data_IF_222531142166
#
_entry.id   IF_222531142166
#
_cell.length_a   1.000
_cell.length_b   1.000
_cell.length_c   1.000
_cell.angle_alpha   90.00
_cell.angle_beta   90.00
_cell.angle_gamma   90.00
#
_symmetry.space_group_name_H-M   'P 1'
#
loop_
_entity.id
_entity.type
_entity.pdbx_description
1 polymer ?
#
# COMPACT_ATOMS: atom_id res chain seq x y z
N UNK A 1 10.23 9.18 6.45
CA UNK A 1 10.82 8.02 6.66
C UNK A 1 11.03 6.42 5.67
N UNK A 2 9.58 7.09 4.68
CA UNK A 2 9.20 5.88 3.87
C UNK A 2 9.00 6.71 2.45
N UNK A 3 10.61 6.99 2.08
CA UNK A 3 10.51 7.67 1.06
C UNK A 3 11.77 6.39 -0.01
N UNK A 4 11.47 6.99 -1.47
CA UNK A 4 11.44 6.42 -2.54
C UNK A 4 13.11 6.18 -2.73
N UNK A 5 14.13 7.23 -2.47
CA UNK A 5 15.83 6.91 -2.51
C UNK A 5 15.87 6.87 -1.64
N UNK A 6 15.29 7.37 0.20
CA UNK A 6 15.93 7.20 1.01
C UNK A 6 15.86 5.46 1.01
N UNK A 7 15.20 4.85 1.14
CA UNK A 7 14.83 3.46 1.27
C UNK A 7 16.03 2.72 0.13
N UNK A 8 16.65 3.20 -0.57
CA UNK A 8 17.45 2.47 -1.78
C UNK A 8 18.66 2.91 -0.67
N UNK A 9 19.04 4.27 0.06
CA UNK A 9 20.10 4.21 0.71
C UNK A 9 19.83 3.45 1.84
N UNK A 10 19.00 3.65 2.89
CA UNK A 10 18.88 2.30 3.65
C UNK A 10 19.44 0.70 3.32
N UNK A 11 18.86 0.44 2.24
CA UNK A 11 19.37 -0.98 2.00
C UNK A 11 20.64 -1.00 1.48
N UNK A 12 21.40 0.28 1.00
CA UNK A 12 22.60 0.29 1.41
C UNK A 12 23.17 -1.37 -0.27
N UNK A 13 22.75 -1.65 -0.98
CA UNK A 13 23.34 -2.43 -1.65
C UNK A 13 22.86 -4.35 -0.87
N UNK A 14 21.53 -3.93 -0.05
CA UNK A 14 21.61 -5.46 0.61
C UNK A 14 22.15 -5.66 1.63
N UNK A 15 23.11 -4.73 2.52
CA UNK A 15 23.79 -4.54 3.70
C UNK A 15 23.22 -4.17 5.03
N UNK A 16 21.58 -3.53 4.47
CA UNK A 16 20.44 -3.00 5.30
C UNK A 16 21.20 -2.48 6.61
N UNK A 17 22.28 -1.79 6.79
CA UNK A 17 23.34 -1.04 7.84
C UNK A 17 22.88 0.75 7.65
N UNK A 18 21.97 1.13 6.94
CA UNK A 18 22.04 2.42 6.91
C UNK A 18 20.46 3.31 7.67
N UNK A 19 19.55 2.53 8.13
CA UNK A 19 18.10 2.86 8.39
C UNK A 19 17.98 4.05 9.13
N UNK A 20 19.00 3.85 10.22
CA UNK A 20 19.05 4.97 11.04
C UNK A 20 19.18 6.31 10.39
N UNK A 21 20.29 6.19 9.60
CA UNK A 21 21.22 7.20 9.37
C UNK A 21 20.30 8.15 7.81
N UNK A 22 19.45 7.26 7.68
CA UNK A 22 18.48 7.48 6.09
C UNK A 22 17.26 7.64 6.64
N UNK A 23 17.19 7.94 7.55
CA UNK A 23 15.42 7.84 8.26
C UNK A 23 15.34 8.82 9.65
N UNK A 24 14.35 9.78 9.34
CA UNK A 24 13.57 11.16 10.25
C UNK A 24 13.18 10.68 11.33
N UNK A 25 12.93 9.41 11.80
CA UNK A 25 12.26 8.41 12.96
C UNK A 25 13.98 8.29 13.89
N UNK A 26 14.77 8.09 13.48
CA UNK A 26 15.61 8.22 14.73
C UNK A 26 15.95 6.64 14.45
N UNK A 27 16.56 6.09 15.70
CA UNK A 27 16.29 4.72 16.58
C UNK A 27 14.94 3.90 16.58
N UNK A 28 13.94 4.46 16.33
CA UNK A 28 12.69 4.54 16.48
C UNK A 28 12.45 3.00 15.03
N UNK A 29 13.16 3.03 13.96
CA UNK A 29 13.26 2.33 12.98
C UNK A 29 14.09 0.92 13.37
N UNK A 30 14.85 0.77 14.44
CA UNK A 30 15.32 -0.62 14.47
C UNK A 30 14.22 -0.74 15.84
N UNK A 31 13.28 -0.81 16.00
CA UNK A 31 12.54 -1.75 16.60
C UNK A 31 11.53 -2.51 16.17
N UNK A 32 11.10 -3.28 16.73
CA UNK A 32 10.37 -4.74 16.62
C UNK A 32 9.07 -4.94 17.44
N UNK A 33 8.36 -6.31 16.95
CA UNK A 33 6.91 -6.09 18.09
C UNK A 33 7.09 -7.87 18.23
N UNK A 34 6.53 -7.97 19.72
CA UNK A 34 6.24 -9.04 19.90
C UNK A 34 5.17 -9.54 19.32
N UNK A 35 5.19 -10.31 17.97
CA UNK A 35 3.29 -11.22 17.46
C UNK A 35 2.82 -11.57 18.46
N UNK A 36 3.45 -12.45 19.78
CA UNK A 36 2.81 -13.36 19.97
C UNK A 36 1.22 -12.36 20.88
N UNK A 37 1.80 -10.92 21.11
CA UNK A 37 1.02 -10.14 21.46
C UNK A 37 -0.28 -9.55 20.69
N UNK A 38 -0.27 -9.74 19.29
CA UNK A 38 -0.91 -9.42 18.27
C UNK A 38 -2.04 -9.73 18.34
N UNK A 39 -3.32 -9.53 18.22
CA UNK A 39 -4.68 -9.83 18.14
C UNK A 39 -4.73 -10.48 17.08
N UNK A 40 -4.16 -10.67 15.95
CA UNK A 40 -4.74 -11.52 14.61
C UNK A 40 -3.92 -13.15 14.81
N UNK A 41 -2.79 -12.86 15.46
CA UNK A 41 -2.05 -14.03 15.78
C UNK A 41 -2.80 -14.74 17.08
N UNK A 42 -2.92 -14.33 18.18
CA UNK A 42 -4.13 -14.88 19.23
C UNK A 42 -5.34 -15.11 18.82
N UNK A 43 -5.75 -14.55 17.72
CA UNK A 43 -7.01 -15.37 16.87
C UNK A 43 -6.73 -16.42 16.02
N UNK A 44 -5.72 -16.62 15.30
CA UNK A 44 -5.42 -17.38 14.57
C UNK A 44 -4.84 -18.61 15.12
N UNK A 45 -4.35 -18.73 16.37
CA UNK A 45 -4.13 -19.58 17.11
C UNK A 45 -5.08 -20.10 18.36
N UNK A 46 -5.85 -19.34 18.63
CA UNK A 46 -7.63 -19.73 19.09
C UNK A 46 -8.16 -21.32 18.58
N UNK A 47 -8.86 -21.84 19.34
CA UNK A 47 -9.36 -22.90 18.93
C UNK A 47 -10.71 -22.50 18.06
N UNK A 48 -10.47 -23.39 16.95
CA UNK A 48 -11.61 -23.25 15.76
C UNK A 48 -11.63 -21.73 14.72
N UNK A 49 -10.19 -21.69 15.12
CA UNK A 49 -9.55 -20.38 13.86
C UNK A 49 -9.55 -20.88 12.57
N UNK A 50 -9.25 -20.94 11.63
CA UNK A 50 -9.11 -20.96 9.98
C UNK A 50 -7.67 -21.25 10.03
N UNK A 51 -6.86 -21.91 9.15
CA UNK A 51 -5.70 -22.54 9.15
C UNK A 51 -5.26 -21.01 8.09
N UNK A 52 -3.81 -20.97 8.30
CA UNK A 52 -3.50 -19.74 7.63
C UNK A 52 -1.60 -20.33 6.76
N UNK A 53 -1.25 -19.21 5.99
CA UNK A 53 -0.10 -19.31 5.85
C UNK A 53 0.52 -18.01 6.01
N UNK A 54 2.01 -18.70 6.69
CA UNK A 54 2.57 -17.05 6.37
C UNK A 54 3.71 -17.34 5.21
N UNK A 55 3.80 -16.14 4.32
CA UNK A 55 4.41 -16.28 2.78
C UNK A 55 6.14 -15.30 3.98
N UNK A 56 7.11 -16.12 4.51
CA UNK A 56 7.92 -15.39 5.22
C UNK A 56 8.91 -14.43 4.06
N UNK A 57 8.88 -14.51 2.67
CA UNK A 57 9.43 -14.21 1.81
C UNK A 57 8.71 -13.07 1.12
N UNK A 58 7.99 -12.16 1.59
CA UNK A 58 7.05 -11.31 0.91
C UNK A 58 7.72 -9.66 1.03
N UNK A 59 8.00 -9.43 -0.12
CA UNK A 59 8.03 -8.06 0.05
C UNK A 59 7.89 -6.87 -0.79
N UNK A 60 7.39 -5.28 -0.24
CA UNK A 60 7.00 -4.58 -0.71
C UNK A 60 7.34 -4.28 -2.12
N UNK A 61 6.49 -4.17 -2.87
CA UNK A 61 6.50 -3.95 -4.78
C UNK A 61 7.74 -2.89 -4.92
N UNK A 62 7.25 -1.83 -5.03
CA UNK A 62 8.18 -0.58 -4.93
C UNK A 62 9.21 0.22 -3.33
N UNK A 63 10.04 0.93 -3.83
CA UNK A 63 10.93 1.92 -2.95
C UNK A 63 9.90 2.60 -2.63
N UNK A 64 10.22 2.87 -1.42
CA UNK A 64 9.21 3.78 -0.88
C UNK A 64 8.48 3.66 -0.23
N UNK A 65 7.31 4.86 -0.12
CA UNK A 65 6.26 4.56 0.97
C UNK A 65 4.65 4.31 0.22
N UNK A 66 3.82 5.01 0.88
CA UNK A 66 2.16 4.20 0.48
C UNK A 66 1.86 4.41 -0.83
N UNK A 67 2.17 5.54 -1.33
CA UNK A 67 1.54 6.20 -2.02
C UNK A 67 2.28 5.45 -3.93
N UNK A 68 3.35 5.25 -3.61
CA UNK A 68 3.67 4.40 -4.95
C UNK A 68 3.17 3.29 -4.91
N UNK A 69 3.80 2.39 -3.54
CA UNK A 69 3.01 0.83 -3.14
C UNK A 69 1.98 0.90 -3.68
N UNK A 70 0.96 1.29 -3.11
CA UNK A 70 -0.47 1.39 -3.63
C UNK A 70 -0.35 1.44 -5.22
N UNK A 71 -0.12 2.44 -6.00
CA UNK A 71 0.17 2.56 -7.50
C UNK A 71 0.89 0.97 -7.95
N UNK A 72 1.59 0.67 -7.47
CA UNK A 72 1.99 -0.59 -7.36
C UNK A 72 1.23 -2.04 -7.33
N UNK A 73 0.29 -1.87 -6.62
CA UNK A 73 -0.49 -2.90 -6.21
C UNK A 73 -1.79 -2.64 -6.62
N UNK A 74 -1.90 -1.89 -7.78
CA UNK A 74 -2.88 -1.82 -8.91
C UNK A 74 -2.99 -1.43 -9.72
N UNK A 75 -1.41 -1.26 -10.29
CA UNK A 75 -1.38 -1.37 -11.65
C UNK A 75 0.28 -1.73 -12.50
N UNK A 76 0.98 -2.41 -11.31
CA UNK A 76 2.04 -2.64 -11.50
C UNK A 76 3.23 -1.80 -11.99
N UNK A 77 3.02 -0.24 -11.94
CA UNK A 77 3.94 0.73 -12.55
C UNK A 77 3.49 1.80 -11.75
N UNK A 78 5.14 2.64 -11.90
CA UNK A 78 5.02 4.15 -11.36
C UNK A 78 4.25 5.31 -12.20
N UNK A 79 3.23 5.95 -11.85
CA UNK A 79 2.33 6.75 -12.58
C UNK A 79 3.82 7.86 -13.12
N UNK A 80 3.08 8.16 -14.42
CA UNK A 80 3.69 9.33 -14.70
C UNK A 80 3.26 10.82 -14.37
N UNK A 81 4.19 11.63 -14.32
CA UNK A 81 3.94 13.10 -14.13
C UNK A 81 4.59 14.10 -15.28
N UNK A 82 3.81 13.86 -16.07
CA UNK A 82 5.30 14.83 -17.49
C UNK A 82 4.86 16.27 -17.13
N UNK A 83 5.95 16.50 -17.31
CA UNK A 83 6.40 18.45 -17.16
C UNK A 83 6.66 18.47 -16.10
N UNK A 84 6.39 18.11 -14.87
CA UNK A 84 6.05 18.44 -13.44
C UNK A 84 7.39 18.62 -13.17
N UNK A 85 8.62 17.56 -13.40
CA UNK A 85 10.34 18.50 -13.29
C UNK A 85 10.53 19.92 -13.29
N UNK A 86 9.47 20.80 -14.24
CA UNK A 86 9.64 21.86 -14.28
C UNK A 86 9.55 23.45 -13.14
N UNK A 87 8.86 22.40 -12.37
CA UNK A 87 8.03 23.23 -11.18
C UNK A 87 9.39 23.95 -10.04
N UNK A 88 10.57 23.42 -9.85
CA UNK A 88 11.82 23.43 -8.95
C UNK A 88 11.23 23.20 -7.78
N UNK A 89 10.08 22.67 -7.51
CA UNK A 89 9.74 22.29 -6.31
C UNK A 89 9.89 21.01 -5.69
N UNK A 90 11.37 20.77 -5.90
CA UNK A 90 11.95 18.96 -5.46
C UNK A 90 12.34 19.42 -3.70
N UNK A 91 11.82 18.90 -3.02
CA UNK A 91 12.09 18.97 -1.69
C UNK A 91 13.38 18.09 -1.66
N UNK A 92 14.55 18.68 -0.86
CA UNK A 92 15.17 17.92 -0.65
C UNK A 92 15.15 16.98 0.48
N UNK A 93 15.11 15.51 0.60
CA UNK A 93 15.31 14.80 2.21
C UNK A 93 16.76 14.42 2.03
N UNK A 94 17.18 14.65 3.67
CA UNK A 94 17.72 14.12 4.33
C UNK A 94 17.59 13.61 5.58
N UNK A 95 18.71 12.46 6.42
CA UNK A 95 18.89 12.15 7.52
C UNK A 95 18.50 13.63 8.22
N UNK A 96 17.81 13.71 9.31
CA UNK A 96 17.65 14.24 10.76
C UNK A 96 18.14 14.17 12.15
N UNK A 97 18.97 12.62 11.94
CA UNK A 97 19.56 12.01 12.82
C UNK A 97 21.34 12.89 13.33
N UNK A 98 21.49 12.91 14.60
CA UNK A 98 23.06 13.04 14.50
C UNK A 98 23.91 11.72 14.63
N UNK A 99 25.14 12.34 15.19
CA UNK A 99 26.15 11.14 15.27
C UNK A 99 26.26 9.91 16.23
N UNK A 100 25.29 10.10 17.16
CA UNK A 100 24.55 9.13 18.01
C UNK A 100 23.12 8.40 17.91
N UNK A 101 22.44 8.94 16.65
CA UNK A 101 21.21 8.63 16.12
C UNK A 101 20.16 9.11 16.37
N UNK A 102 20.49 10.66 17.11
CA UNK A 102 19.34 11.44 17.76
C UNK A 102 18.66 12.30 16.93
N UNK A 103 17.75 12.49 17.19
CA UNK A 103 16.98 13.20 16.19
C UNK A 103 17.55 15.18 15.92
N UNK A 104 18.11 15.66 14.90
CA UNK A 104 18.06 17.06 14.98
C UNK A 104 18.19 17.88 13.50
N UNK A 105 17.87 19.06 13.86
CA UNK A 105 17.78 19.76 12.59
C UNK A 105 18.36 19.87 11.10
N UNK A 106 19.85 19.24 12.03
CA UNK A 106 21.03 19.18 11.01
C UNK A 106 21.30 17.83 9.97
N UNK A 107 20.50 17.84 8.97
CA UNK A 107 21.02 16.14 8.24
C UNK A 107 22.24 15.56 8.19
N UNK A 108 22.52 14.69 8.95
CA UNK A 108 23.60 13.53 8.80
C UNK A 108 23.72 13.10 7.31
N UNK A 109 23.10 12.60 6.55
CA UNK A 109 23.13 12.36 5.22
C UNK A 109 22.36 13.24 4.53
N UNK A 110 23.23 13.71 3.45
CA UNK A 110 22.83 14.73 2.16
C UNK A 110 22.71 13.50 0.71
N UNK A 111 21.91 13.05 0.23
CA UNK A 111 21.95 12.36 -0.71
C UNK A 111 22.89 13.35 -1.54
N UNK A 112 22.94 12.43 -2.68
CA UNK A 112 24.22 12.64 -3.77
C UNK A 112 23.57 14.13 -4.10
N UNK A 113 24.55 14.98 -4.55
CA UNK A 113 23.81 16.05 -4.78
C UNK A 113 23.12 16.12 -6.19
N UNK A 114 22.51 15.35 -7.04
CA UNK A 114 21.64 15.08 -8.19
C UNK A 114 20.50 14.32 -7.71
N UNK A 115 20.51 13.92 -6.46
CA UNK A 115 19.46 12.59 -6.34
C UNK A 115 19.08 13.12 -5.00
N UNK A 116 17.52 14.12 -4.95
CA UNK A 116 16.82 14.65 -4.07
C UNK A 116 15.67 13.64 -3.87
N UNK A 117 15.13 13.18 -2.70
CA UNK A 117 13.75 12.21 -2.62
C UNK A 117 12.51 13.52 -2.14
N UNK A 118 11.91 13.83 -2.87
CA UNK A 118 10.95 14.84 -3.75
C UNK A 118 9.96 13.92 -4.17
N UNK A 119 8.38 14.32 -4.53
CA UNK A 119 7.40 13.80 -4.92
C UNK A 119 7.88 12.97 -6.41
N UNK A 120 8.57 13.81 -7.26
CA UNK A 120 9.05 13.02 -8.41
C UNK A 120 10.59 12.80 -8.68
N UNK A 121 10.81 11.62 -9.44
CA UNK A 121 12.40 11.56 -9.73
C UNK A 121 13.45 12.23 -10.46
N UNK A 122 14.63 11.70 -10.30
CA UNK A 122 15.54 12.82 -10.55
C UNK A 122 15.50 13.36 -12.36
N UNK A 123 15.96 13.87 -12.79
CA UNK A 123 15.97 14.35 -13.91
C UNK A 123 17.12 13.02 -14.51
N UNK A 124 16.85 12.69 -15.80
CA UNK A 124 17.99 11.62 -16.05
C UNK A 124 18.96 11.80 -16.28
N UNK A 125 18.95 13.14 -17.03
CA UNK A 125 20.31 13.72 -17.91
C UNK A 125 21.34 14.52 -16.67
N UNK A 126 20.33 14.68 -15.77
CA UNK A 126 21.32 15.28 -14.78
C UNK A 126 22.66 14.37 -14.23
N UNK A 127 24.20 14.66 -14.32
CA UNK A 127 25.53 14.48 -14.13
C UNK A 127 25.42 13.92 -12.99
N UNK A 128 26.21 12.56 -12.64
CA UNK A 128 26.13 12.03 -11.23
C UNK A 128 25.38 10.89 -10.86
N UNK A 129 24.29 10.71 -11.45
CA UNK A 129 23.63 9.78 -11.40
C UNK A 129 23.82 8.99 -11.24
N UNK A 130 23.97 7.72 -10.38
CA UNK A 130 24.13 6.46 -9.92
C UNK A 130 23.45 5.67 -11.45
N UNK A 131 24.05 4.17 -11.79
CA UNK A 131 23.93 3.54 -12.96
C UNK A 131 22.72 3.19 -12.63
N UNK A 132 21.47 2.45 -13.09
CA UNK A 132 20.23 1.89 -12.59
C UNK A 132 19.43 2.70 -12.16
N UNK A 133 19.20 3.74 -11.31
CA UNK A 133 18.92 4.55 -10.45
C UNK A 133 17.27 5.03 -11.40
N UNK A 134 16.44 5.04 -10.77
CA UNK A 134 15.31 5.52 -11.57
C UNK A 134 15.25 7.18 -12.05
N UNK A 135 14.71 7.78 -12.96
CA UNK A 135 14.92 8.76 -13.46
C UNK A 135 13.85 9.12 -14.37
N UNK A 136 13.46 10.37 -13.80
CA UNK A 136 12.30 10.77 -15.47
C UNK A 136 11.04 11.55 -14.51
N UNK A 137 10.18 11.56 -15.64
CA UNK A 137 9.12 12.06 -14.89
C UNK A 137 7.94 11.15 -14.42
N UNK A 138 8.33 10.90 -13.50
CA UNK A 138 7.66 10.08 -12.52
C UNK A 138 7.20 10.54 -11.13
N UNK A 139 5.86 10.35 -10.12
CA UNK A 139 5.83 10.59 -9.30
C UNK A 139 6.15 9.63 -8.45
N UNK A 140 6.79 9.18 -7.45
CA UNK A 140 7.75 8.55 -6.90
C UNK A 140 7.09 8.61 -5.08
N UNK A 141 6.83 9.64 -4.55
CA UNK A 141 6.33 9.86 -3.23
C UNK A 141 4.53 10.79 -3.10
N UNK A 142 4.20 10.56 -2.18
CA UNK A 142 3.22 11.02 -2.09
C UNK A 142 2.83 12.11 -2.23
N UNK A 143 1.93 12.05 -3.64
CA UNK A 143 1.75 13.30 -4.52
C UNK A 143 -0.33 12.88 -4.62
N UNK A 144 -0.63 13.82 -4.29
CA UNK A 144 -2.63 14.12 -4.37
C UNK A 144 -3.17 13.93 -5.71
N UNK A 145 -4.01 13.36 -5.96
CA UNK A 145 -4.95 12.91 -7.10
C UNK A 145 -5.50 14.03 -7.30
N UNK A 146 -5.74 14.15 -8.99
CA UNK A 146 -6.76 15.04 -9.96
C UNK A 146 -7.91 15.33 -9.47
N UNK A 147 -8.84 14.03 -8.96
CA UNK A 147 -10.22 14.13 -8.52
C UNK A 147 -10.19 14.37 -7.05
N UNK A 148 -11.22 14.90 -6.71
CA UNK A 148 -11.49 14.97 -5.36
C UNK A 148 -12.04 13.10 -4.95
N UNK A 149 -12.17 13.25 -3.66
CA UNK A 149 -11.15 14.03 -2.18
C UNK A 149 -9.60 13.88 -2.65
N UNK A 150 -9.34 14.86 -2.58
CA UNK A 150 -7.33 15.41 -2.16
C UNK A 150 -7.30 16.05 -0.78
N UNK A 151 -6.25 16.26 -0.36
CA UNK A 151 -6.36 17.45 0.47
C UNK A 151 -6.73 18.40 -0.11
N UNK A 152 -7.24 19.28 1.06
CA UNK A 152 -7.62 20.72 0.96
C UNK A 152 -6.26 21.35 0.73
N UNK A 153 -6.57 23.02 -0.28
CA UNK A 153 -5.85 23.85 -0.21
C UNK A 153 -4.44 23.36 -1.21
N UNK A 154 -4.43 22.11 -1.69
CA UNK A 154 -3.51 21.86 -2.94
C UNK A 154 -4.04 22.04 -3.71
N UNK A 155 -2.67 23.02 -4.42
CA UNK A 155 -3.03 23.65 -5.73
C UNK A 155 -2.22 22.53 -7.09
N UNK A 156 -3.25 22.96 -8.04
CA UNK A 156 -3.82 22.02 -9.31
C UNK A 156 -2.15 21.25 -10.11
N UNK A 157 -0.96 22.40 -9.74
CA UNK A 157 0.10 22.23 -10.59
C UNK A 157 0.71 20.74 -9.39
N UNK A 158 0.25 20.81 -8.22
CA UNK A 158 0.98 19.82 -7.32
C UNK A 158 -0.32 18.22 -7.00
N UNK A 159 -0.91 18.42 -8.00
CA UNK A 159 -2.02 16.78 -8.03
C UNK A 159 -1.69 15.81 -9.37
N UNK A 160 -1.67 14.87 -9.05
CA UNK A 160 -1.26 14.27 -10.28
C UNK A 160 -2.46 14.08 -11.01
N UNK A 161 -1.63 13.73 -12.35
CA UNK A 161 -3.12 14.72 -13.58
C UNK A 161 -3.50 12.89 -13.18
N UNK A 162 -4.75 12.69 -14.30
CA UNK A 162 -5.49 11.49 -14.35
C UNK A 162 -4.87 10.46 -14.97
N UNK A 163 -4.67 9.09 -14.45
CA UNK A 163 -4.00 8.74 -14.92
C UNK A 163 -4.84 7.60 -16.12
N UNK A 164 -4.26 7.26 -17.27
CA UNK A 164 -4.79 5.92 -18.25
C UNK A 164 -4.08 4.74 -18.55
N UNK A 165 -3.22 4.28 -17.51
CA UNK A 165 -2.32 3.12 -17.90
C UNK A 165 -3.29 2.68 -17.12
N UNK A 166 -3.46 0.88 -17.79
CA UNK A 166 -4.04 -0.06 -17.60
C UNK A 166 -4.09 -0.20 -15.44
N UNK A 167 -4.72 -1.06 -15.27
CA UNK A 167 -4.93 -1.26 -13.81
C UNK A 167 -6.07 -2.47 -13.64
N UNK A 168 -5.41 -2.93 -12.47
CA UNK A 168 -6.06 -4.49 -12.49
C UNK A 168 -7.64 -4.22 -11.96
N UNK A 169 -8.21 -3.01 -11.62
CA UNK A 169 -9.77 -3.05 -11.58
C UNK A 169 -10.52 -2.99 -13.31
N UNK A 170 -9.58 -2.48 -14.58
CA UNK A 170 -10.29 -2.62 -15.98
C UNK A 170 -9.54 -3.77 -16.65
N UNK A 171 -8.85 -4.70 -16.04
CA UNK A 171 -8.64 -6.22 -16.26
C UNK A 171 -10.01 -6.64 -16.19
N UNK A 172 -10.50 -6.74 -14.38
CA UNK A 172 -11.39 -7.29 -13.57
C UNK A 172 -12.65 -7.23 -14.27
N UNK A 173 -12.80 -5.52 -14.76
CA UNK A 173 -14.23 -5.55 -15.46
C UNK A 173 -14.45 -5.94 -16.96
N UNK A 174 -13.13 -5.81 -17.46
CA UNK A 174 -13.37 -6.48 -19.19
C UNK A 174 -13.38 -7.97 -18.80
N UNK A 175 -13.19 -8.61 -18.20
CA UNK A 175 -13.81 -10.27 -17.90
C UNK A 175 -14.80 -10.91 -17.13
N UNK A 176 -15.76 -9.09 -16.36
CA UNK A 176 -16.60 -9.24 -15.78
C UNK A 176 -16.64 -9.85 -14.42
N UNK A 177 -15.59 -9.91 -13.80
CA UNK A 177 -15.62 -9.97 -12.66
C UNK A 177 -15.92 -8.81 -11.74
N UNK A 178 -16.47 -9.43 -10.37
CA UNK A 178 -17.41 -8.59 -9.89
C UNK A 178 -16.03 -7.97 -9.06
N UNK A 179 -15.73 -6.90 -8.20
CA UNK A 179 -14.84 -6.40 -7.77
C UNK A 179 -14.97 -5.13 -6.90
N UNK A 180 -14.44 -4.95 -5.98
CA UNK A 180 -14.47 -3.44 -5.31
C UNK A 180 -13.50 -2.65 -4.73
N UNK A 181 -12.92 -1.53 -4.57
CA UNK A 181 -12.02 -1.22 -3.55
C UNK A 181 -12.80 -0.24 -2.24
N UNK A 182 -12.87 -1.11 -1.24
CA UNK A 182 -13.23 -0.76 0.28
C UNK A 182 -11.94 0.16 0.69
N UNK A 183 -12.15 1.61 1.19
CA UNK A 183 -11.13 2.10 1.88
C UNK A 183 -12.51 2.65 3.31
N UNK A 184 -11.88 3.05 4.30
CA UNK A 184 -12.18 3.16 5.91
C UNK A 184 -12.41 4.56 5.39
N UNK A 185 -13.99 5.25 5.89
CA UNK A 185 -14.05 6.79 5.65
C UNK A 185 -14.15 7.13 4.57
N UNK A 186 -14.37 6.43 3.54
CA UNK A 186 -14.78 7.10 2.22
C UNK A 186 -16.25 7.70 2.01
N UNK A 187 -17.32 7.24 2.02
CA UNK A 187 -18.61 7.78 2.72
C UNK A 187 -17.95 9.21 2.94
N UNK A 188 -17.40 9.75 3.77
CA UNK A 188 -17.73 11.17 4.35
C UNK A 188 -16.22 11.75 3.56
N UNK A 189 -15.34 11.45 2.72
CA UNK A 189 -15.06 11.87 1.92
C UNK A 189 -14.99 11.98 0.31
N UNK A 190 -16.00 11.21 0.03
CA UNK A 190 -16.50 11.49 -1.40
C UNK A 190 -17.61 12.21 -1.37
N UNK A 191 -18.40 12.19 -0.28
CA UNK A 191 -19.59 13.15 -0.33
C UNK A 191 -20.84 12.21 -0.32
N UNK A 192 -20.60 11.09 0.03
CA UNK A 192 -21.55 9.89 -0.44
C UNK A 192 -23.14 10.26 0.56
N UNK A 193 -23.29 11.15 1.03
CA UNK A 193 -24.76 11.37 2.15
C UNK A 193 -25.42 10.46 2.28
N UNK A 194 -25.10 9.57 3.34
CA UNK A 194 -26.51 9.11 4.30
C UNK A 194 -25.84 7.17 3.30
N UNK A 195 -25.02 7.17 2.84
CA UNK A 195 -24.62 5.93 2.03
C UNK A 195 -23.91 5.21 3.33
N UNK A 196 -23.36 4.04 3.73
CA UNK A 196 -22.62 3.19 4.53
C UNK A 196 -21.59 3.89 4.72
N UNK A 197 -21.14 4.14 6.07
CA UNK A 197 -19.63 4.48 6.22
C UNK A 197 -19.96 5.92 6.45
N UNK A 198 -21.11 6.78 6.18
CA UNK A 198 -21.50 8.43 6.20
C UNK A 198 -21.94 8.65 7.68
N UNK A 199 -20.65 9.65 8.04
CA UNK A 199 -21.14 10.21 9.58
C UNK A 199 -21.01 11.69 10.00
N UNK A 200 -20.47 12.31 8.71
CA UNK A 200 -20.78 13.88 8.80
C UNK A 200 -22.15 14.06 9.24
N UNK A 201 -23.24 13.84 8.87
CA UNK A 201 -24.53 14.31 9.65
C UNK A 201 -24.95 15.60 8.16
N UNK A 202 -25.31 16.44 8.27
CA UNK A 202 -25.57 17.52 7.54
C UNK A 202 -24.95 18.48 7.42
N UNK A 203 -23.89 18.93 8.30
CA UNK A 203 -22.91 20.11 8.00
C UNK A 203 -22.51 20.65 6.87
N UNK A 204 -22.53 21.79 6.83
CA UNK A 204 -21.80 22.71 5.60
C UNK A 204 -20.24 23.17 5.81
N UNK A 205 -19.30 22.74 6.96
CA UNK A 205 -18.18 22.72 7.22
C UNK A 205 -17.72 21.46 7.73
N UNK A 206 -16.63 21.29 7.15
CA UNK A 206 -16.01 20.62 7.84
C UNK A 206 -14.57 19.91 8.53
N UNK A 207 -14.82 19.44 9.44
CA UNK A 207 -13.69 19.41 10.48
C UNK A 207 -12.23 18.42 10.04
N UNK A 208 -11.68 18.92 9.03
CA UNK A 208 -10.42 18.46 8.04
C UNK A 208 -9.27 18.59 9.38
N UNK A 209 -8.95 17.33 9.27
CA UNK A 209 -7.51 16.95 10.77
C UNK A 209 -6.62 17.41 9.47
N UNK A 210 -6.43 17.42 8.52
CA UNK A 210 -5.32 18.19 7.67
C UNK A 210 -5.21 19.85 7.41
N UNK A 211 -5.93 19.95 8.50
CA UNK A 211 -6.06 21.62 8.74
C UNK A 211 -6.01 22.46 7.86
N UNK A 212 -7.31 22.01 6.65
CA UNK A 212 -7.00 23.50 5.83
C UNK A 212 -8.46 23.68 5.58
N UNK A 213 -9.15 25.30 6.02
CA UNK A 213 -9.79 25.81 6.20
C UNK A 213 -10.71 25.93 4.82
N UNK A 214 -10.09 25.06 3.70
CA UNK A 214 -10.87 25.17 2.57
C UNK A 214 -11.76 23.97 2.41
N UNK A 215 -12.14 22.86 2.88
CA UNK A 215 -12.41 21.46 3.02
C UNK A 215 -14.04 22.28 3.39
N UNK A 216 -15.29 21.66 2.69
CA UNK A 216 -16.21 22.52 2.59
C UNK A 216 -17.05 20.93 2.27
N UNK A 217 -18.22 20.66 3.01
CA UNK A 217 -19.36 19.61 3.04
C UNK A 217 -19.75 19.66 1.35
N UNK A 218 -20.17 18.75 0.33
CA UNK A 218 -19.62 17.10 1.13
C UNK A 218 -18.57 16.66 1.02
N UNK A 219 -16.96 17.06 1.37
CA UNK A 219 -15.77 16.81 1.33
C UNK A 219 -15.20 16.53 2.47
N UNK A 220 -15.86 16.02 3.63
CA UNK A 220 -15.82 15.86 4.69
C UNK A 220 -14.71 14.49 5.34
N UNK A 221 -13.61 14.42 5.08
CA UNK A 221 -13.05 13.03 5.42
C UNK A 221 -12.61 12.96 6.98
N UNK A 222 -12.31 12.12 7.60
CA UNK A 222 -12.15 11.95 8.80
C UNK A 222 -10.72 12.10 8.83
N UNK A 223 -10.47 12.10 10.50
CA UNK A 223 -8.94 12.49 11.02
C UNK A 223 -7.84 12.24 10.37
N UNK A 224 -7.86 10.83 10.24
CA UNK A 224 -7.09 9.88 9.24
C UNK A 224 -7.13 9.50 8.61
N UNK A 225 -7.47 10.09 7.12
CA UNK A 225 -8.58 9.69 5.90
C UNK A 225 -7.06 9.97 5.46
N UNK A 226 -6.42 8.80 4.50
CA UNK A 226 -5.30 9.33 3.58
C UNK A 226 -5.87 8.97 1.93
N UNK A 227 -5.85 10.18 1.26
CA UNK A 227 -6.00 10.25 0.32
C UNK A 227 -5.86 9.52 -0.91
N UNK A 228 -4.38 9.28 -0.52
CA UNK A 228 -3.31 8.19 -1.48
C UNK A 228 -3.56 7.01 -1.42
N UNK A 229 -4.49 6.50 -0.24
CA UNK A 229 -4.83 4.50 0.16
C UNK A 229 -6.30 4.88 -1.02
N UNK A 230 -6.86 5.54 -2.02
CA UNK A 230 -8.02 5.30 -2.53
C UNK A 230 -6.68 5.19 -3.74
N UNK A 231 -6.00 4.73 -4.30
CA UNK A 231 -5.38 4.34 -6.00
C UNK A 231 -6.52 4.65 -6.79
N UNK A 232 -7.49 3.66 -6.97
CA UNK A 232 -7.99 4.46 -8.00
C UNK A 232 -8.77 5.84 -8.47
N UNK A 233 -8.89 6.48 -7.04
CA UNK A 233 -9.00 8.13 -7.40
C UNK A 233 -8.19 8.87 -8.16
N UNK A 234 -6.62 8.15 -8.59
CA UNK A 234 -6.06 8.67 -9.56
C UNK A 234 -6.04 8.26 -11.08
N UNK A 235 -7.04 7.33 -11.39
CA UNK A 235 -7.47 7.04 -11.87
C UNK A 235 -8.59 7.46 -13.73
N UNK A 236 -8.47 7.87 -14.40
CA UNK A 236 -9.25 8.72 -15.60
C UNK A 236 -10.36 8.00 -15.60
N UNK A 237 -10.66 6.51 -15.36
CA UNK A 237 -12.14 5.68 -15.31
C UNK A 237 -12.81 6.16 -14.28
N UNK A 238 -11.91 6.24 -13.11
CA UNK A 238 -12.56 6.50 -11.64
C UNK A 238 -12.86 8.04 -11.21
N UNK A 239 -13.31 8.61 -12.37
CA UNK A 239 -13.60 10.24 -12.10
C UNK A 239 -14.71 10.61 -11.49
N UNK A 240 -14.98 11.44 -10.61
CA UNK A 240 -16.50 11.91 -10.04
C UNK A 240 -17.07 11.66 -11.01
N UNK A 241 -18.73 11.08 -10.65
CA UNK A 241 -19.80 11.13 -11.73
C UNK A 241 -20.04 10.32 -12.47
N UNK A 242 -18.78 8.84 -12.96
CA UNK A 242 -18.66 8.11 -13.53
C UNK A 242 -19.79 6.83 -13.07
N UNK A 243 -19.95 5.83 -13.93
CA UNK A 243 -20.76 4.60 -13.13
C UNK A 243 -19.54 3.37 -12.20
N UNK A 244 -18.58 3.77 -13.18
CA UNK A 244 -17.10 2.74 -12.65
C UNK A 244 -16.75 3.30 -10.93
N UNK A 245 -16.68 4.60 -10.48
CA UNK A 245 -16.80 5.19 -9.42
C UNK A 245 -17.64 4.64 -8.57
N UNK A 246 -18.88 4.88 -8.98
CA UNK A 246 -20.13 4.40 -7.86
C UNK A 246 -19.77 2.67 -7.65
N UNK A 247 -19.73 1.73 -8.41
CA UNK A 247 -19.42 0.51 -8.32
C UNK A 247 -18.51 0.12 -7.60
N UNK A 248 -17.43 0.55 -7.86
CA UNK A 248 -16.20 -0.19 -7.15
C UNK A 248 -15.27 0.90 -6.70
N UNK A 249 -15.28 2.40 -6.26
CA UNK A 249 -15.49 2.54 -4.95
C UNK A 249 -15.94 2.39 -4.00
N UNK A 250 -15.75 2.43 -2.62
CA UNK A 250 -16.39 1.60 -1.42
C UNK A 250 -15.87 2.06 -0.72
N UNK A 251 -17.01 2.29 0.97
CA UNK A 251 -16.55 2.33 2.24
C UNK A 251 -16.51 0.95 2.49
N UNK A 252 -15.60 0.99 4.13
CA UNK A 252 -15.32 -0.21 4.57
C UNK A 252 -16.07 -0.96 5.06
N UNK A 253 -17.47 -0.05 5.27
CA UNK A 253 -18.83 -0.24 5.84
C UNK A 253 -19.41 -1.03 5.01
N UNK A 254 -19.78 -0.77 3.78
CA UNK A 254 -19.73 -1.99 2.93
C UNK A 254 -19.69 -2.99 2.60
N UNK A 255 -18.63 -3.24 2.95
CA UNK A 255 -17.16 -4.37 2.96
C UNK A 255 -17.89 -5.05 4.26
N UNK A 256 -17.89 -4.52 4.85
CA UNK A 256 -18.46 -5.29 6.56
C UNK A 256 -19.84 -5.76 6.53
N UNK A 257 -20.96 -5.00 5.40
CA UNK A 257 -22.12 -5.71 5.75
C UNK A 257 -22.62 -6.92 4.41
N UNK A 258 -21.43 -6.69 3.31
CA UNK A 258 -21.42 -7.51 2.79
C UNK A 258 -20.56 -9.12 3.05
N UNK A 259 -19.54 -8.82 3.60
CA UNK A 259 -18.96 -9.97 4.92
C UNK A 259 -20.53 -10.40 5.25
N UNK A 260 -21.19 -10.19 5.54
CA UNK A 260 -21.69 -10.61 7.03
C UNK A 260 -23.44 -10.95 6.54
N UNK A 261 -23.17 -10.89 4.84
CA UNK A 261 -24.40 -11.21 4.45
C UNK A 261 -25.14 -12.19 3.31
N UNK A 262 -23.08 -12.54 2.68
CA UNK A 262 -23.46 -13.37 1.76
C UNK A 262 -23.24 -12.22 0.51
N UNK A 263 -22.77 -11.40 0.21
CA UNK A 263 -22.49 -10.75 -0.67
C UNK A 263 -20.83 -10.15 -1.12
N UNK A 264 -20.26 -10.99 -1.03
CA UNK A 264 -18.59 -10.33 -0.90
C UNK A 264 -18.79 -10.26 -2.84
N UNK A 265 -17.48 -9.52 -3.08
CA UNK A 265 -17.81 -9.74 -4.80
C UNK A 265 -16.53 -10.56 -4.51
N UNK A 266 -16.38 -10.67 -6.34
CA UNK A 266 -15.18 -11.97 -6.47
C UNK A 266 -13.97 -11.67 -5.79
N UNK A 267 -13.49 -10.21 -6.05
CA UNK A 267 -12.09 -9.51 -5.92
C UNK A 267 -12.86 -8.36 -4.58
N UNK A 268 -12.21 -8.95 -3.61
CA UNK A 268 -12.53 -6.96 -2.76
C UNK A 268 -10.89 -6.51 -2.33
N UNK A 269 -10.49 -5.46 -2.24
CA UNK A 269 -9.78 -4.70 -1.95
C UNK A 269 -10.31 -3.77 -0.09
N UNK A 270 -9.55 -4.38 0.70
CA UNK A 270 -9.83 -3.43 1.15
C UNK A 270 -8.44 -2.93 2.27
N UNK A 271 -8.46 -1.55 2.31
CA UNK A 271 -8.15 -0.40 3.01
C UNK A 271 -8.37 0.22 3.82
N UNK A 272 -8.50 -0.53 5.43
CA UNK A 272 -8.63 0.68 6.44
C UNK A 272 -8.06 2.01 6.56
N UNK A 273 -8.89 3.19 7.27
CA UNK A 273 -8.80 4.24 7.71
C UNK A 273 -7.66 4.29 8.63
N UNK A 274 -7.02 5.42 9.03
CA UNK A 274 -5.75 5.48 9.22
C UNK A 274 -5.77 5.09 11.19
N UNK A 275 -6.89 5.29 12.06
CA UNK A 275 -7.12 4.57 13.16
C UNK A 275 -6.71 3.16 13.21
N UNK A 276 -7.10 2.38 12.17
CA UNK A 276 -7.02 1.08 11.81
C UNK A 276 -6.48 -0.21 10.85
N UNK A 277 -4.90 1.13 10.46
CA UNK A 277 -4.05 0.32 9.72
C UNK A 277 -2.46 0.20 9.75
N UNK A 278 -2.95 0.26 11.27
CA UNK A 278 -1.46 -0.33 11.94
C UNK A 278 -0.10 0.85 11.38
N UNK A 279 -0.56 2.29 10.98
CA UNK A 279 0.63 3.05 10.05
C UNK A 279 1.08 3.66 11.20
N UNK A 280 2.34 3.53 11.64
CA UNK A 280 3.03 4.38 12.87
C UNK A 280 2.63 5.87 12.89
N UNK A 281 2.44 6.17 13.96
CA UNK A 281 1.88 8.03 14.27
C UNK A 281 0.29 7.75 14.24
N UNK A 282 -0.44 7.04 14.04
CA UNK A 282 -1.88 7.08 13.74
C UNK A 282 -2.71 6.59 14.39
N UNK A 283 -2.28 5.01 14.95
CA UNK A 283 -2.87 3.75 15.74
C UNK A 283 -1.77 3.06 16.11
N UNK A 284 -1.78 2.04 17.16
CA UNK A 284 -1.10 1.05 17.69
C UNK A 284 -0.92 -0.08 16.88
N UNK A 285 -0.39 -1.14 16.53
CA UNK A 285 -0.76 -2.08 15.84
C UNK A 285 -1.45 -3.12 16.38
N UNK A 286 -1.59 -3.47 18.20
CA UNK A 286 -2.46 -4.14 18.67
C UNK A 286 -4.15 -3.52 18.31
N UNK A 287 -4.22 -2.02 17.74
CA UNK A 287 -5.60 -1.82 17.63
C UNK A 287 -5.96 -2.16 16.26
N UNK A 288 -4.73 -1.74 15.34
CA UNK A 288 -4.86 -2.39 13.98
C UNK A 288 -5.18 -3.88 13.71
N UNK A 289 -4.55 -4.45 14.52
CA UNK A 289 -4.15 -5.76 14.45
C UNK A 289 -6.21 -6.86 15.10
N UNK A 290 -6.61 -5.51 15.98
CA UNK A 290 -8.18 -5.86 16.42
C UNK A 290 -8.72 -5.40 14.99
N UNK A 291 -8.38 -4.37 14.84
CA UNK A 291 -9.59 -4.39 13.26
C UNK A 291 -9.38 -5.21 12.43
N UNK A 292 -8.32 -6.04 11.85
CA UNK A 292 -7.81 -7.20 11.23
C UNK A 292 -8.53 -8.60 11.72
N UNK A 293 -8.75 -8.92 12.62
CA UNK A 293 -9.70 -9.80 13.80
C UNK A 293 -11.01 -9.52 13.28
N UNK A 294 -11.28 -8.70 13.27
CA UNK A 294 -12.62 -8.34 13.08
C UNK A 294 -12.81 -8.21 11.59
N UNK A 295 -11.92 -7.99 10.87
CA UNK A 295 -12.52 -7.97 9.18
C UNK A 295 -12.51 -9.65 9.24
N UNK A 296 -11.33 -10.27 9.23
CA UNK A 296 -11.11 -11.41 9.21
C UNK A 296 -12.28 -12.66 9.84
N UNK A 297 -13.03 -11.97 11.03
CA UNK A 297 -14.51 -13.00 11.62
C UNK A 297 -15.49 -12.43 10.87
N UNK A 298 -16.06 -11.10 10.18
CA UNK A 298 -16.68 -10.83 9.33
C UNK A 298 -16.71 -11.83 8.49
N UNK A 299 -15.51 -12.22 7.55
CA UNK A 299 -15.88 -13.03 6.22
C UNK A 299 -15.75 -14.93 6.90
N UNK A 300 -14.73 -14.96 7.65
CA UNK A 300 -14.96 -16.19 7.83
C UNK A 300 -16.05 -17.04 8.99
N UNK A 301 -16.84 -16.11 9.45
CA UNK A 301 -17.98 -16.23 9.95
C UNK A 301 -19.35 -16.05 8.58
N UNK A 302 -19.05 -15.07 7.77
CA UNK A 302 -20.25 -15.20 6.86
C UNK A 302 -20.88 -16.13 6.19
N UNK A 303 -21.91 -15.78 5.30
CA UNK A 303 -22.05 -17.13 4.46
C UNK A 303 -20.60 -17.32 3.14
N UNK A 304 -19.96 -16.77 2.80
CA UNK A 304 -19.18 -16.86 1.58
C UNK A 304 -17.89 -16.96 2.31
N UNK A 305 -17.60 -17.42 3.52
CA UNK A 305 -16.29 -17.36 4.02
C UNK A 305 -15.57 -18.85 4.27
N UNK A 306 -16.34 -19.69 3.57
CA UNK A 306 -15.62 -21.11 2.70
C UNK A 306 -15.38 -21.01 1.68
N UNK A 307 -15.46 -20.14 1.11
CA UNK A 307 -14.58 -20.22 -0.04
C UNK A 307 -14.02 -19.07 -0.92
N UNK A 308 -13.56 -18.42 0.49
CA UNK A 308 -13.07 -16.82 0.35
C UNK A 308 -11.79 -17.37 0.85
N UNK A 309 -10.54 -17.00 0.08
CA UNK A 309 -9.10 -16.71 0.61
C UNK A 309 -8.70 -15.06 0.75
N UNK A 310 -8.31 -15.20 2.12
CA UNK A 310 -8.25 -13.64 2.69
C UNK A 310 -6.78 -13.21 2.50
N UNK A 311 -6.54 -12.67 1.93
CA UNK A 311 -4.65 -11.68 1.93
C UNK A 311 -4.38 -10.65 2.68
N UNK A 312 -3.78 -10.74 3.83
CA UNK A 312 -3.36 -9.80 4.32
C UNK A 312 -1.67 -9.44 4.00
N UNK A 313 -1.34 -8.02 4.03
CA UNK A 313 -0.37 -7.37 4.01
C UNK A 313 -0.02 -5.91 4.23
N UNK A 314 0.73 -5.50 4.39
CA UNK A 314 1.71 -3.92 4.15
C UNK A 314 1.20 -3.42 2.90
N UNK A 315 1.39 -2.57 2.74
CA UNK A 315 1.80 -1.44 1.25
C UNK A 315 3.31 -1.32 1.57
N UNK A 316 4.21 -1.26 2.73
CA UNK A 316 5.12 -0.76 2.66
C UNK A 316 5.42 -1.10 4.12
N UNK A 317 7.24 -1.32 4.66
CA UNK A 317 7.61 -1.45 5.42
C UNK A 317 7.46 -0.38 6.56
N UNK A 318 7.04 0.45 6.60
CA UNK A 318 6.85 1.94 7.37
C UNK A 318 7.89 2.48 7.86
N UNK A 319 8.84 2.22 7.36
CA UNK A 319 10.79 2.75 7.40
C UNK A 319 11.16 1.91 8.24
N UNK A 320 10.83 0.57 8.86
CA UNK A 320 11.21 -0.41 9.72
C UNK A 320 12.60 -0.79 9.38
N UNK A 321 13.55 -1.31 9.87
CA UNK A 321 14.21 -2.19 9.45
C UNK A 321 13.95 -3.72 9.38
N UNK A 322 14.24 -4.69 8.38
CA UNK A 322 14.55 -5.72 8.42
C UNK A 322 16.28 -6.07 8.15
N UNK A 323 15.87 -7.48 8.62
CA UNK A 323 17.43 -8.24 8.45
C UNK A 323 17.42 -9.35 7.17
N UNK A 324 15.72 -9.27 6.66
CA UNK A 324 16.45 -10.07 5.15
C UNK A 324 16.42 -8.89 4.08
N UNK A 325 17.23 -8.89 3.34
CA UNK A 325 17.61 -7.95 2.17
C UNK A 325 16.53 -8.20 0.98
N UNK A 326 15.88 -7.31 0.63
CA UNK A 326 14.96 -7.60 -0.94
C UNK A 326 16.21 -8.31 -2.02
N UNK A 327 15.12 -9.53 -3.32
CA UNK A 327 15.95 -9.62 -3.99
C UNK A 327 16.73 -8.29 -5.38
N UNK A 328 17.57 -8.72 -5.64
CA UNK A 328 18.64 -9.11 -5.66
C UNK A 328 19.63 -9.67 -4.46
N UNK A 329 19.33 -8.65 -3.47
CA UNK A 329 20.53 -8.95 -2.79
C UNK A 329 20.37 -9.87 -1.69
N UNK A 330 18.82 -10.73 -1.52
CA UNK A 330 19.50 -11.85 -0.99
C UNK A 330 19.65 -13.42 -1.24
N UNK A 331 20.76 -14.06 -0.35
CA UNK A 331 20.75 -15.09 -0.99
C UNK A 331 20.21 -16.48 -1.43
N UNK A 332 19.27 -16.53 -1.20
CA UNK A 332 17.90 -17.53 -1.12
C UNK A 332 17.55 -17.21 -3.04
N UNK A 333 17.27 -16.31 -3.56
CA UNK A 333 16.77 -15.92 -4.21
C UNK A 333 17.07 -16.32 -5.74
N UNK A 334 17.30 -17.87 -6.39
CA UNK A 334 17.45 -18.16 -7.63
C UNK A 334 16.74 -17.36 -8.67
N UNK A 335 16.38 -15.82 -8.83
CA UNK A 335 15.78 -15.02 -9.35
C UNK A 335 16.15 -13.55 -9.14
N UNK A 336 17.48 -13.35 -9.14
CA UNK A 336 17.73 -11.90 -9.61
C UNK A 336 17.17 -11.45 -10.15
N UNK A 337 16.23 -11.87 -11.00
CA UNK A 337 15.85 -11.11 -12.19
C UNK A 337 14.68 -10.13 -11.92
N UNK A 338 13.97 -10.24 -10.85
CA UNK A 338 12.68 -9.97 -9.77
C UNK A 338 12.89 -8.61 -9.70
N UNK A 339 14.05 -8.17 -10.10
CA UNK A 339 13.98 -7.14 -9.55
C UNK A 339 14.09 -5.51 -10.70
N UNK A 340 13.96 -4.45 -10.57
CA UNK A 340 13.99 -3.66 -11.25
C UNK A 340 14.31 -2.19 -10.72
N UNK A 341 14.16 -0.96 -11.66
CA UNK A 341 13.96 -0.02 -10.79
C UNK A 341 13.54 0.81 -10.00
N UNK A 342 12.96 0.02 -9.67
CA UNK A 342 11.40 0.43 -8.52
C UNK A 342 11.20 -0.26 -7.58
N UNK A 343 11.90 -1.42 -7.49
CA UNK A 343 11.96 -2.27 -6.38
C UNK A 343 12.41 -3.73 -6.83
N UNK A 344 12.29 -5.15 -5.82
CA UNK A 344 11.05 -4.67 -4.71
C UNK A 344 11.84 -3.87 -3.53
N UNK A 345 11.20 -3.67 -2.33
CA UNK A 345 12.19 -3.00 -1.31
C UNK A 345 12.02 -3.61 -0.45
N UNK A 346 12.03 -3.36 1.26
CA UNK A 346 12.09 -4.10 2.12
C UNK A 346 11.04 -5.53 2.10
N UNK A 347 11.42 -5.98 3.05
CA UNK A 347 10.52 -7.02 3.35
C UNK A 347 9.40 -6.80 4.17
N UNK A 348 8.21 -7.56 4.27
CA UNK A 348 6.81 -7.34 4.78
C UNK A 348 6.14 -8.31 5.14
N UNK A 349 5.39 -8.02 6.29
CA UNK A 349 4.38 -9.50 6.60
C UNK A 349 3.79 -10.15 5.43
N UNK A 350 3.06 -11.52 5.44
CA UNK A 350 1.90 -11.32 4.61
C UNK A 350 1.40 -12.69 5.07
N UNK A 351 0.25 -12.76 5.04
CA UNK A 351 -0.63 -14.06 5.74
C UNK A 351 -1.27 -14.50 4.53
N UNK A 352 -2.08 -15.53 4.34
CA UNK A 352 -3.27 -15.89 3.58
C UNK A 352 -3.88 -17.05 4.55
N UNK A 353 -5.21 -16.66 4.45
CA UNK A 353 -6.22 -17.06 5.39
C UNK A 353 -7.31 -18.00 4.74
N UNK A 354 -7.80 -19.28 4.59
CA UNK A 354 -8.77 -19.99 4.52
C UNK A 354 -9.00 -21.31 5.21
N UNK A 355 -10.42 -21.29 5.10
CA UNK A 355 -11.63 -22.28 5.75
C UNK A 355 -10.70 -23.80 5.14
N UNK A 356 -10.49 -23.30 3.72
CA UNK A 356 -10.48 -24.86 2.87
C UNK A 356 -9.23 -25.07 3.38
N UNK A 357 -8.05 -24.89 3.79
CA UNK A 357 -6.60 -25.24 4.09
C UNK A 357 -7.04 -26.30 4.90
N UNK A 358 -6.14 -27.16 4.71
CA UNK A 358 -5.94 -28.73 5.91
C UNK A 358 -5.49 -28.19 7.18
N UNK A 359 -4.40 -27.59 6.77
CA UNK A 359 -3.15 -27.48 7.98
C UNK A 359 -2.44 -25.50 7.85
N UNK A 360 -2.46 -25.29 8.55
CA UNK A 360 -1.11 -24.33 8.73
C UNK A 360 0.11 -24.48 8.39
N UNK A 361 1.33 -23.29 7.83
CA UNK A 361 2.37 -23.36 7.15
C UNK A 361 3.03 -22.26 6.26
N UNK A 362 4.16 -22.53 6.06
CA UNK A 362 5.06 -21.52 6.09
C UNK A 362 5.87 -21.32 4.44
N UNK A 363 5.84 -20.72 3.69
CA UNK A 363 6.32 -20.45 1.90
C UNK A 363 6.91 -19.48 1.90
N UNK A 364 8.15 -20.44 1.33
CA UNK A 364 10.01 -19.83 1.64
C UNK A 364 10.15 -19.66 0.20
N UNK A 365 9.28 -19.28 -0.36
CA UNK A 365 9.26 -18.46 -2.06
C UNK A 365 9.36 -16.98 -2.00
N UNK A 366 9.61 -16.53 -2.79
CA UNK A 366 10.06 -15.10 -2.97
C UNK A 366 9.25 -14.50 -3.87
N UNK A 367 8.35 -13.58 -3.06
CA UNK A 367 6.96 -12.63 -3.36
C UNK A 367 7.61 -11.83 -3.58
N UNK A 368 6.14 -10.61 -3.90
CA UNK A 368 5.91 -8.88 -3.64
C UNK A 368 4.83 -8.59 -3.43
N UNK A 369 4.70 -7.85 -3.79
CA UNK A 369 3.26 -7.17 -3.47
C UNK A 369 2.09 -7.38 -5.19
N UNK A 370 2.67 -7.10 -6.16
CA UNK A 370 2.75 -7.70 -7.33
C UNK A 370 2.50 -9.10 -7.46
N UNK A 371 3.10 -9.99 -7.11
CA UNK A 371 2.42 -11.51 -6.58
C UNK A 371 1.39 -11.90 -6.69
N UNK A 372 0.34 -10.89 -5.80
CA UNK A 372 -1.28 -10.50 -5.43
C UNK A 372 -1.19 -10.30 -7.17
N UNK A 373 -1.57 -9.53 -7.65
CA UNK A 373 -1.42 -9.21 -9.13
C UNK A 373 -1.40 -10.70 -10.11
N UNK A 374 -0.66 -10.91 -9.94
CA UNK A 374 -0.05 -11.85 -10.69
C UNK A 374 -0.92 -13.60 -10.37
N UNK A 375 -0.99 -13.57 -9.15
CA UNK A 375 -2.33 -14.69 -9.07
C UNK A 375 -3.83 -14.16 -9.21
N UNK A 376 -4.19 -12.82 -9.51
CA UNK A 376 -5.26 -12.29 -10.13
C UNK A 376 -5.33 -12.43 -11.49
N UNK A 377 -4.20 -12.01 -12.43
CA UNK A 377 -4.09 -12.28 -13.65
C UNK A 377 -4.35 -13.92 -13.68
N UNK A 378 -4.06 -14.74 -13.50
CA UNK A 378 -4.02 -16.06 -13.80
C UNK A 378 -5.26 -16.84 -13.26
N UNK A 379 -6.12 -16.11 -12.12
CA UNK A 379 -7.01 -16.90 -11.84
C UNK A 379 -8.30 -16.38 -12.69
N UNK A 380 -8.28 -15.65 -12.96
CA UNK A 380 -8.91 -14.79 -13.80
C UNK A 380 -9.24 -14.61 -15.59
N UNK A 381 -7.91 -15.51 -15.99
CA UNK A 381 -7.47 -15.00 -17.38
C UNK A 381 -7.09 -14.05 -17.72
N UNK A 382 -6.76 -12.87 -16.75
CA UNK A 382 -6.36 -11.45 -17.79
C UNK A 382 -5.38 -11.32 -18.28
N UNK A 383 -5.71 -10.02 -18.81
CA UNK A 383 -4.37 -9.22 -19.32
C UNK A 383 -3.28 -8.59 -18.96
N UNK A 384 -1.57 -9.41 -18.86
CA UNK A 384 -1.09 -9.27 -17.97
C UNK A 384 -0.76 -7.03 -17.28
N UNK A 385 -0.16 -7.01 -16.05
CA UNK A 385 -0.55 -5.77 -15.59
C UNK A 385 1.47 -6.13 -15.31
N UNK A 386 1.39 -7.02 -14.20
CA UNK A 386 3.27 -7.12 -14.31
C UNK A 386 3.68 -7.27 -14.92
N UNK A 387 5.01 -7.02 -15.65
CA UNK A 387 6.03 -7.05 -15.97
C UNK A 387 7.11 -7.85 -16.07
N UNK A 388 7.38 -7.26 -14.45
CA UNK A 388 8.48 -7.74 -13.66
C UNK A 388 8.33 -9.53 -13.34
N UNK A 389 9.47 -10.46 -13.63
CA UNK A 389 9.11 -11.83 -13.97
C UNK A 389 8.80 -12.26 -12.02
N UNK A 390 8.27 -12.10 -11.67
CA UNK A 390 7.52 -12.44 -10.05
C UNK A 390 6.74 -13.64 -10.03
N UNK A 391 6.80 -14.64 -9.13
CA UNK A 391 6.43 -16.17 -8.68
C UNK A 391 4.98 -15.31 -8.51
N UNK A 392 3.90 -15.96 -8.86
CA UNK A 392 2.00 -15.69 -8.72
C UNK A 392 1.99 -15.91 -7.15
N UNK A 393 1.80 -15.13 -6.34
CA UNK A 393 0.74 -15.81 -5.44
C UNK A 393 0.40 -16.99 -4.76
N UNK A 394 -0.39 -17.58 -5.59
CA UNK A 394 -0.76 -19.02 -5.81
C UNK A 394 -0.26 -19.90 -5.54
N UNK A 395 1.30 -19.72 -5.76
CA UNK A 395 2.54 -20.79 -5.14
C UNK A 395 2.53 -21.05 -4.10
N UNK A 396 1.91 -19.81 -3.02
CA UNK A 396 2.25 -20.37 -1.59
C UNK A 396 0.83 -20.99 -1.03
N UNK A 397 -0.06 -21.33 -1.91
CA UNK A 397 -1.56 -21.96 -1.53
C UNK A 397 -1.15 -23.60 -1.43
N UNK A 398 -0.02 -23.74 -1.89
CA UNK A 398 0.40 -25.71 -1.65
C UNK A 398 0.77 -25.88 -0.08
N UNK A 399 1.40 -24.47 0.63
CA UNK A 399 1.79 -24.78 2.43
C UNK A 399 0.55 -25.29 2.87
N UNK A 400 -0.75 -24.86 2.57
CA UNK A 400 -1.80 -25.21 3.43
C UNK A 400 -2.26 -26.45 2.70
N UNK A 401 -2.03 -26.71 2.12
CA UNK A 401 -3.03 -28.25 1.13
C UNK A 401 -4.46 -28.39 1.17
N UNK A 402 -5.26 -28.91 0.49
CA UNK A 402 -6.79 -28.53 0.23
C UNK A 402 -7.37 -27.87 -0.68
N UNK A 403 -6.06 -26.98 -1.06
CA UNK A 403 -6.64 -25.14 -2.11
C UNK A 403 -5.95 -25.70 -3.51
N UNK A 404 -7.29 -26.66 -4.30
CA UNK A 404 -6.79 -26.52 -5.80
C UNK A 404 -7.46 -25.38 -6.34
#
# INVERSE_FOLDING_TARGET
MHRFYSEQYQLNGGRQNRYMTGSDAAGLVMGYYDTKKLPIYGYLHGHGAPNYIIADSFFQGAFGGSFLNHQFFVAAAAPQFVGALNDGSANDFHSIVDANGMPTSTPLYTPLSTVKDAQLTAKCNQAGLPAGLACGDYAINTTQPFYQPYSPGTADIKRLPPLHTPNIGDRLSAKRVDWAWYSGGWSNANGDVGASGWTNGNGTTCTDPNHVSTAVFPNCPDVDFQYHHQAFNYFANYAPGTQARKDHLKDEAEFIQAARTGRLKQVSFIKPIGEENEHPGYTSESEGSQHLVDLVKAIVEGPDGKDTLIVITYDEFGGQWDHVPPPPFNRHGAEAKAADQWGPGTRIPALLIAKRFNKSGVAHEDFDTTSILKMLEKRFDLDPLVTRPVRSLSAALKAGEGWH
#
